data_IF_096807417643
#
_entry.id   IF_096807417643
#
_cell.length_a   1.000
_cell.length_b   1.000
_cell.length_c   1.000
_cell.angle_alpha   90.00
_cell.angle_beta   90.00
_cell.angle_gamma   90.00
#
_symmetry.space_group_name_H-M   'P 1'
#
loop_
_entity.id
_entity.type
_entity.pdbx_description
1 polymer ?
#
# COMPACT_ATOMS: atom_id res chain seq x y z
N UNK A 1 28.61 14.69 -13.99
CA UNK A 1 27.12 15.38 -13.36
C UNK A 1 27.42 16.47 -13.71
N UNK A 2 26.45 17.46 -14.25
CA UNK A 2 26.03 18.83 -14.37
C UNK A 2 25.99 19.42 -12.94
N UNK A 3 26.69 20.96 -12.69
CA UNK A 3 26.39 21.47 -11.31
C UNK A 3 24.78 21.77 -10.78
N UNK A 4 23.74 21.77 -12.20
CA UNK A 4 22.66 22.45 -11.98
C UNK A 4 21.75 20.76 -11.16
N UNK A 5 22.09 19.16 -11.93
CA UNK A 5 21.42 18.66 -11.18
C UNK A 5 21.60 18.03 -9.70
N UNK A 6 23.01 18.84 -9.22
CA UNK A 6 23.42 17.90 -7.60
C UNK A 6 22.79 19.46 -7.12
N UNK A 7 22.69 20.68 -7.84
CA UNK A 7 21.94 21.60 -7.21
C UNK A 7 20.13 21.16 -6.52
N UNK A 8 19.54 20.41 -7.47
CA UNK A 8 18.46 20.08 -7.75
C UNK A 8 18.37 18.72 -6.65
N UNK A 9 19.20 17.54 -6.25
CA UNK A 9 19.35 17.02 -5.31
C UNK A 9 19.21 17.54 -3.88
N UNK A 10 19.67 18.65 -3.96
CA UNK A 10 20.09 19.23 -2.28
C UNK A 10 18.55 19.99 -2.29
N UNK A 11 17.86 20.10 -3.06
CA UNK A 11 17.09 20.57 -2.99
C UNK A 11 15.88 20.03 -2.68
N UNK A 12 15.64 18.58 -2.77
CA UNK A 12 14.52 17.59 -2.60
C UNK A 12 14.50 17.74 -1.18
N UNK A 13 15.15 18.16 -0.63
CA UNK A 13 14.81 18.13 1.18
C UNK A 13 13.87 19.09 1.47
N UNK A 14 13.80 20.37 1.16
CA UNK A 14 13.32 21.26 1.29
C UNK A 14 11.93 21.48 1.21
N UNK A 15 11.13 21.14 2.30
CA UNK A 15 9.38 20.72 2.36
C UNK A 15 8.73 22.83 1.85
N UNK A 16 9.27 23.76 2.08
CA UNK A 16 8.54 24.80 1.80
C UNK A 16 8.49 25.17 0.37
N UNK A 17 8.52 24.62 -0.50
CA UNK A 17 8.19 24.86 -1.68
C UNK A 17 9.55 24.52 -3.02
N UNK A 18 10.70 24.37 -3.22
CA UNK A 18 12.09 24.44 -3.96
C UNK A 18 12.14 22.47 -4.23
N UNK A 19 11.46 21.94 -3.31
CA UNK A 19 11.56 20.31 -3.54
C UNK A 19 10.56 20.26 -5.01
N UNK A 20 8.93 20.90 -5.27
CA UNK A 20 8.70 20.46 -5.83
C UNK A 20 8.63 20.72 -7.56
N UNK A 21 9.70 21.97 -7.40
CA UNK A 21 10.58 22.60 -8.00
C UNK A 21 11.56 21.59 -8.73
N UNK A 22 12.49 21.66 -8.05
CA UNK A 22 13.30 20.23 -8.19
C UNK A 22 12.89 19.16 -8.42
N UNK A 23 11.84 18.45 -8.18
CA UNK A 23 11.40 17.08 -8.43
C UNK A 23 10.56 17.53 -10.20
N UNK A 24 9.64 18.03 -10.17
CA UNK A 24 9.18 18.88 -11.59
C UNK A 24 11.03 18.73 -12.37
N UNK A 25 11.54 19.20 -12.23
CA UNK A 25 12.49 19.89 -13.28
C UNK A 25 13.38 18.30 -13.76
N UNK A 26 14.02 17.41 -12.20
CA UNK A 26 14.52 15.88 -12.31
C UNK A 26 13.54 15.40 -13.44
N UNK A 27 11.99 15.09 -13.23
CA UNK A 27 11.40 14.58 -13.66
C UNK A 27 11.53 14.43 -15.24
N UNK A 28 11.56 16.11 -15.47
CA UNK A 28 11.74 16.66 -17.21
C UNK A 28 12.71 16.26 -17.37
N UNK A 29 13.82 16.41 -16.99
CA UNK A 29 15.53 15.23 -16.99
C UNK A 29 14.94 14.04 -17.80
N UNK A 30 14.87 13.41 -17.25
CA UNK A 30 14.22 12.30 -17.13
C UNK A 30 15.17 10.95 -16.97
N UNK A 31 15.55 10.03 -17.19
CA UNK A 31 16.49 9.07 -16.97
C UNK A 31 17.87 8.85 -16.89
N UNK A 32 17.77 10.47 -17.81
CA UNK A 32 19.49 11.11 -17.56
C UNK A 32 19.42 11.41 -16.36
N UNK A 33 18.62 11.99 -15.13
CA UNK A 33 18.67 12.34 -14.05
C UNK A 33 19.31 11.22 -13.01
N UNK A 34 18.16 10.14 -13.15
CA UNK A 34 18.05 8.42 -12.33
C UNK A 34 20.03 8.52 -11.89
N UNK A 35 20.94 8.26 -12.51
CA UNK A 35 22.04 7.76 -12.00
C UNK A 35 22.62 8.98 -10.93
N UNK A 36 22.43 10.62 -11.07
CA UNK A 36 23.09 11.44 -10.14
C UNK A 36 21.77 11.67 -8.73
N UNK A 37 20.61 11.16 -9.10
CA UNK A 37 19.55 10.59 -7.64
C UNK A 37 19.86 9.48 -7.01
N UNK A 38 20.60 8.64 -7.45
CA UNK A 38 20.42 7.00 -6.89
C UNK A 38 22.07 7.86 -6.15
N UNK A 39 23.55 8.41 -6.50
CA UNK A 39 24.58 8.52 -5.80
C UNK A 39 24.19 9.75 -5.31
N UNK A 40 22.74 10.43 -4.91
CA UNK A 40 22.58 11.37 -4.11
C UNK A 40 21.72 11.03 -3.19
N UNK A 41 21.31 9.90 -3.00
CA UNK A 41 20.33 9.70 -1.89
C UNK A 41 20.85 9.69 -0.92
N UNK A 42 22.15 9.04 -0.70
CA UNK A 42 22.72 9.33 0.65
C UNK A 42 22.88 10.62 1.44
N UNK A 43 22.57 11.85 0.83
CA UNK A 43 22.60 13.01 1.30
C UNK A 43 21.45 13.79 1.42
N UNK A 44 20.23 12.75 1.19
CA UNK A 44 18.94 13.62 2.09
C UNK A 44 18.55 13.18 2.81
N UNK A 45 17.55 13.47 3.62
CA UNK A 45 16.79 13.76 5.23
C UNK A 45 15.68 13.13 4.22
N UNK A 46 14.79 12.31 5.21
CA UNK A 46 13.23 11.67 4.94
C UNK A 46 12.08 11.80 3.78
N UNK A 47 12.06 12.86 3.66
CA UNK A 47 11.24 14.06 2.55
C UNK A 47 11.92 14.22 1.39
N UNK A 48 13.34 14.50 1.36
CA UNK A 48 14.25 13.99 -0.14
C UNK A 48 14.33 12.80 -0.47
N UNK A 49 14.39 11.77 0.89
CA UNK A 49 14.12 10.30 -0.26
C UNK A 49 12.54 10.07 -0.91
N UNK A 50 11.37 10.43 -0.16
CA UNK A 50 10.33 10.37 -0.49
C UNK A 50 10.09 11.10 -1.76
N UNK A 51 10.50 12.35 -2.05
CA UNK A 51 10.62 13.02 -3.17
C UNK A 51 11.25 12.24 -4.38
N UNK A 52 12.61 11.78 -4.15
CA UNK A 52 13.21 10.96 -5.09
C UNK A 52 12.64 9.64 -5.08
N UNK A 53 11.77 8.88 -4.22
CA UNK A 53 10.90 7.99 -5.01
C UNK A 53 9.92 8.44 -6.01
N UNK A 54 8.97 9.62 -5.50
CA UNK A 54 8.31 10.21 -6.58
C UNK A 54 8.60 10.01 -8.19
N UNK A 55 10.22 10.62 -7.87
CA UNK A 55 10.76 11.00 -9.49
C UNK A 55 10.84 9.50 -9.57
N UNK A 56 11.32 8.58 -9.49
CA UNK A 56 11.57 7.16 -9.70
C UNK A 56 10.32 6.93 -10.45
N UNK A 57 9.08 6.77 -9.59
CA UNK A 57 7.94 6.43 -10.11
C UNK A 57 7.33 7.18 -11.36
N UNK A 58 7.54 8.04 -11.37
CA UNK A 58 7.47 9.49 -12.60
C UNK A 58 8.56 8.83 -13.69
N UNK A 59 9.35 8.49 -13.42
CA UNK A 59 10.74 8.19 -14.66
C UNK A 59 10.84 7.01 -14.32
N UNK A 60 9.95 5.58 -15.04
CA UNK A 60 10.28 4.53 -15.08
C UNK A 60 11.76 3.78 -15.28
N UNK A 61 12.83 3.47 -14.56
CA UNK A 61 14.16 3.10 -14.88
C UNK A 61 14.41 1.73 -14.16
N UNK A 62 15.33 1.19 -14.86
CA UNK A 62 15.69 -0.63 -14.06
C UNK A 62 16.51 -0.31 -13.21
N UNK A 63 17.54 0.90 -13.45
CA UNK A 63 18.63 1.44 -12.68
C UNK A 63 17.75 1.74 -10.70
N UNK A 64 16.95 2.10 -11.03
CA UNK A 64 16.09 2.30 -9.38
C UNK A 64 16.51 1.10 -8.66
N UNK A 65 16.27 0.32 -9.14
CA UNK A 65 15.50 -1.44 -8.49
C UNK A 65 16.72 -1.33 -7.40
N UNK A 66 17.86 -1.31 -7.29
CA UNK A 66 19.07 -1.22 -6.47
C UNK A 66 19.01 -0.66 -5.36
N UNK A 67 18.43 0.86 -5.94
CA UNK A 67 18.57 1.91 -5.04
C UNK A 67 16.89 1.52 -3.70
N UNK A 68 16.12 1.42 -4.73
CA UNK A 68 14.64 1.15 -4.06
C UNK A 68 14.72 0.06 -2.96
N UNK A 69 15.64 -1.31 -2.83
CA UNK A 69 15.60 -2.17 -2.49
C UNK A 69 16.37 -1.69 -1.29
N UNK A 70 17.39 -1.19 -1.00
CA UNK A 70 18.57 -0.11 0.06
C UNK A 70 17.43 0.37 0.70
N UNK A 71 16.56 1.43 0.03
CA UNK A 71 15.82 2.10 1.10
C UNK A 71 14.36 1.48 1.64
N UNK A 72 14.22 0.09 1.70
CA UNK A 72 13.86 -1.20 2.27
C UNK A 72 14.03 -1.04 4.17
N UNK A 73 15.98 -0.58 4.25
CA UNK A 73 16.81 -0.68 5.10
C UNK A 73 16.43 0.42 5.79
N UNK A 74 15.76 1.73 5.45
CA UNK A 74 15.73 3.10 6.03
C UNK A 74 14.81 3.10 7.80
N UNK A 75 15.63 4.05 8.17
CA UNK A 75 15.32 4.17 9.29
C UNK A 75 13.57 5.00 9.81
N UNK A 76 13.55 5.21 8.71
CA UNK A 76 12.03 5.97 8.24
C UNK A 76 10.78 5.02 7.76
N UNK A 77 9.72 4.42 9.05
CA UNK A 77 8.91 3.66 8.05
C UNK A 77 7.99 3.98 6.79
N UNK A 78 8.01 5.21 6.51
CA UNK A 78 7.10 6.17 5.23
C UNK A 78 7.93 6.25 4.04
N UNK A 79 9.51 5.72 4.47
CA UNK A 79 10.41 6.01 3.07
C UNK A 79 10.70 4.25 3.19
N UNK A 80 10.27 3.05 4.03
CA UNK A 80 10.18 1.73 3.79
C UNK A 80 8.69 1.44 2.69
N UNK A 81 8.07 1.92 3.23
CA UNK A 81 6.54 1.73 2.69
C UNK A 81 6.07 2.58 1.31
N UNK A 82 7.02 3.61 0.73
CA UNK A 82 7.17 4.32 -0.45
C UNK A 82 7.98 3.23 -1.26
N UNK A 83 9.19 2.74 -0.97
CA UNK A 83 9.88 1.95 -1.41
C UNK A 83 9.22 0.67 -2.08
N UNK A 84 8.86 0.26 -0.92
CA UNK A 84 7.54 -1.25 -1.05
C UNK A 84 6.96 -1.20 -1.91
N UNK A 85 6.16 0.07 -2.47
CA UNK A 85 5.16 0.58 -3.18
C UNK A 85 5.56 0.84 -4.52
N UNK A 86 6.88 1.30 -4.81
CA UNK A 86 7.67 1.86 -6.07
C UNK A 86 7.99 0.66 -6.63
N UNK A 87 8.95 -0.51 -5.81
CA UNK A 87 9.14 -1.83 -6.29
C UNK A 87 8.21 -2.75 -7.19
N UNK A 88 7.02 -2.59 -6.53
CA UNK A 88 5.94 -3.19 -7.23
C UNK A 88 5.70 -2.41 -8.54
N UNK A 89 5.10 -0.98 -8.36
CA UNK A 89 4.68 -0.58 -9.54
C UNK A 89 5.56 -0.21 -10.15
N UNK A 90 7.09 -0.15 -10.03
CA UNK A 90 8.00 -0.64 -11.52
C UNK A 90 8.52 -1.97 -11.77
N UNK A 91 7.40 -3.19 -11.30
CA UNK A 91 7.81 -4.48 -11.85
C UNK A 91 8.90 -4.98 -11.42
N UNK A 92 9.92 -4.24 -9.98
CA UNK A 92 11.13 -4.77 -9.64
C UNK A 92 11.19 -6.46 -9.48
N UNK A 93 11.51 -7.25 -9.96
CA UNK A 93 11.50 -8.58 -10.15
C UNK A 93 12.19 -8.99 -8.72
N UNK A 94 13.36 -8.28 -8.90
CA UNK A 94 14.33 -8.51 -7.57
C UNK A 94 14.27 -8.29 -6.05
N UNK A 95 13.18 -7.74 -6.03
CA UNK A 95 12.48 -7.29 -4.56
C UNK A 95 11.95 -8.32 -4.04
N UNK A 96 11.51 -9.23 -4.71
CA UNK A 96 10.79 -10.63 -3.62
C UNK A 96 11.65 -10.83 -2.45
N UNK A 97 12.78 -11.00 -2.41
CA UNK A 97 13.31 -11.53 -1.20
C UNK A 97 13.04 -10.35 0.09
N UNK A 98 13.99 -9.14 -0.50
CA UNK A 98 14.40 -8.23 0.11
C UNK A 98 13.01 -7.55 0.78
N UNK A 99 11.44 -7.41 -0.03
CA UNK A 99 9.97 -6.92 0.57
C UNK A 99 9.93 -8.05 1.66
N UNK A 100 10.15 -9.55 1.45
CA UNK A 100 9.52 -10.78 2.45
C UNK A 100 10.84 -10.81 3.60
N UNK A 101 12.02 -10.22 3.49
CA UNK A 101 12.86 -9.93 4.60
C UNK A 101 12.53 -8.64 5.09
N UNK A 102 12.20 -7.80 4.69
CA UNK A 102 11.52 -6.19 5.10
C UNK A 102 9.76 -6.72 6.09
N UNK A 103 9.08 -7.40 5.24
CA UNK A 103 7.94 -7.89 6.32
C UNK A 103 8.19 -8.76 7.47
N UNK A 104 9.01 -9.48 7.53
CA UNK A 104 9.84 -10.07 8.56
C UNK A 104 9.86 -9.42 9.70
N UNK A 105 10.84 -8.25 8.95
CA UNK A 105 11.55 -7.40 10.12
C UNK A 105 10.58 -6.32 11.12
N UNK A 106 9.24 -6.19 10.05
CA UNK A 106 7.98 -5.07 10.40
C UNK A 106 7.31 -5.73 11.47
N UNK A 107 7.36 -7.10 11.56
CA UNK A 107 6.41 -8.06 12.43
C UNK A 107 6.82 -8.08 13.74
N UNK A 108 8.55 -7.98 13.89
CA UNK A 108 9.18 -8.26 15.07
C UNK A 108 9.12 -7.13 16.24
N UNK A 109 9.05 -5.62 15.61
CA UNK A 109 8.75 -4.52 16.85
C UNK A 109 7.15 -4.41 17.31
N UNK A 110 6.22 -5.29 16.87
CA UNK A 110 4.73 -4.96 17.16
C UNK A 110 4.24 -4.03 16.47
N UNK A 111 4.86 -3.87 15.32
CA UNK A 111 3.85 -2.87 14.44
C UNK A 111 2.75 -3.16 13.74
N UNK A 112 1.28 -2.63 13.81
CA UNK A 112 0.00 -3.57 13.67
C UNK A 112 -0.16 -3.64 12.75
N UNK A 113 -0.45 -5.15 12.32
CA UNK A 113 -0.06 -5.53 10.49
C UNK A 113 -1.21 -4.43 9.49
N UNK A 114 -2.18 -3.57 10.24
CA UNK A 114 -3.05 -2.65 9.88
C UNK A 114 -2.12 -1.17 9.30
N UNK A 115 -0.74 -1.20 9.97
CA UNK A 115 -0.42 0.20 9.55
C UNK A 115 0.40 0.38 8.16
N UNK A 116 0.50 1.58 7.93
CA UNK A 116 0.83 1.44 6.39
C UNK A 116 2.09 1.15 5.61
N UNK A 117 2.90 1.06 6.65
CA UNK A 117 4.23 0.10 6.34
C UNK A 117 4.02 -1.26 6.06
N UNK A 118 3.66 -2.21 6.54
CA UNK A 118 3.12 -3.53 6.61
C UNK A 118 2.13 -3.73 5.60
N UNK A 119 1.36 -2.81 5.58
CA UNK A 119 -0.16 -2.66 4.36
C UNK A 119 0.61 -2.48 2.98
N UNK A 120 1.62 -1.74 2.46
CA UNK A 120 2.04 -1.27 1.43
C UNK A 120 3.50 -2.39 1.09
N UNK A 121 3.96 -3.21 2.03
CA UNK A 121 5.03 -4.35 1.90
C UNK A 121 4.11 -5.48 1.32
N UNK A 122 2.85 -5.80 1.98
CA UNK A 122 2.09 -6.76 1.66
C UNK A 122 1.61 -6.74 0.28
N UNK A 123 1.52 -5.60 -0.29
CA UNK A 123 0.60 -4.99 -1.32
C UNK A 123 1.70 -5.68 -1.98
N UNK A 124 2.63 -5.04 -2.19
CA UNK A 124 4.25 -5.57 -3.37
C UNK A 124 4.24 -6.58 -3.22
N UNK A 125 4.43 -7.06 -2.37
CA UNK A 125 3.99 -8.79 -2.54
C UNK A 125 3.32 -9.49 -2.51
N UNK A 126 1.98 -8.90 -2.98
CA UNK A 126 0.89 -9.59 -3.63
C UNK A 126 1.14 -9.03 -5.47
N UNK A 127 1.27 -7.65 -5.54
CA UNK A 127 1.64 -7.45 -7.52
C UNK A 127 3.16 -8.27 -7.98
N UNK A 128 4.07 -8.32 -7.16
CA UNK A 128 5.21 -8.81 -7.63
C UNK A 128 5.06 -10.69 -7.39
N UNK A 129 3.66 -10.92 -7.23
CA UNK A 129 3.25 -12.21 -7.26
C UNK A 129 4.04 -13.35 -6.31
N UNK A 130 3.95 -12.99 -5.28
CA UNK A 130 4.89 -13.33 -4.11
C UNK A 130 4.04 -13.70 -2.74
N UNK A 131 2.76 -13.58 -2.78
CA UNK A 131 1.79 -13.27 -1.99
C UNK A 131 0.30 -13.50 -2.77
N UNK A 132 -0.48 -14.66 -2.27
CA UNK A 132 -2.19 -14.55 -2.75
C UNK A 132 -2.54 -14.54 -1.69
N UNK A 133 -3.36 -13.38 -1.72
CA UNK A 133 -4.34 -13.38 -0.66
C UNK A 133 -5.62 -14.29 -0.94
N UNK A 134 -6.13 -15.36 0.19
CA UNK A 134 -7.02 -16.05 -0.06
C UNK A 134 -8.48 -15.34 0.15
N UNK A 135 -9.01 -15.76 -1.19
CA UNK A 135 -10.23 -15.16 -1.45
C UNK A 135 -11.30 -16.40 -1.23
N UNK A 136 -12.10 -16.32 -0.18
CA UNK A 136 -13.27 -17.90 -0.25
C UNK A 136 -13.90 -17.39 -1.23
N UNK A 137 -15.44 -18.29 -1.30
CA UNK A 137 -15.94 -18.55 -2.81
C UNK A 137 -16.96 -17.95 -2.99
N UNK A 138 -17.85 -17.60 -1.70
CA UNK A 138 -18.61 -16.89 -1.83
C UNK A 138 -18.39 -15.41 -2.18
N UNK A 139 -17.73 -14.69 -1.62
CA UNK A 139 -16.32 -13.17 -1.31
C UNK A 139 -15.81 -13.58 -3.01
N UNK A 140 -15.15 -14.62 -3.62
CA UNK A 140 -15.21 -14.59 -5.01
C UNK A 140 -16.56 -14.56 -6.57
N UNK A 141 -17.80 -15.01 -6.09
CA UNK A 141 -18.79 -14.89 -6.51
C UNK A 141 -19.16 -13.53 -6.65
N UNK A 142 -19.52 -13.03 -5.22
CA UNK A 142 -19.98 -11.44 -5.25
C UNK A 142 -19.01 -10.59 -5.86
N UNK A 143 -17.80 -10.93 -6.60
CA UNK A 143 -17.10 -9.85 -6.77
C UNK A 143 -17.97 -9.23 -7.77
N UNK A 144 -17.96 -7.89 -8.15
CA UNK A 144 -18.67 -7.28 -9.33
C UNK A 144 -17.72 -7.00 -10.50
N UNK A 145 -17.55 -7.85 -11.26
CA UNK A 145 -17.23 -7.09 -12.89
C UNK A 145 -17.79 -5.83 -13.46
N UNK A 146 -17.57 -4.88 -12.30
CA UNK A 146 -18.28 -3.83 -13.14
C UNK A 146 -17.55 -3.40 -14.68
N UNK A 147 -18.25 -2.38 -15.43
CA UNK A 147 -17.42 -2.15 -16.45
C UNK A 147 -16.26 -1.31 -16.55
N UNK A 148 -16.13 0.10 -15.13
CA UNK A 148 -15.54 0.71 -15.23
C UNK A 148 -14.60 0.58 -14.04
N UNK A 149 -13.90 -0.56 -13.73
CA UNK A 149 -12.08 -0.16 -13.23
C UNK A 149 -12.82 -0.17 -11.85
N UNK A 150 -13.96 -0.24 -11.41
CA UNK A 150 -14.25 -0.05 -9.96
C UNK A 150 -13.74 -1.41 -9.20
N UNK A 151 -12.82 -0.74 -8.04
CA UNK A 151 -11.86 -1.77 -7.16
C UNK A 151 -13.40 -2.32 -6.29
N UNK A 152 -13.50 -4.15 -6.84
CA UNK A 152 -14.07 -4.64 -5.34
C UNK A 152 -15.49 -5.32 -5.52
N UNK A 153 -16.36 -4.75 -4.09
CA UNK A 153 -17.86 -5.58 -4.25
C UNK A 153 -18.83 -4.68 -4.07
N UNK A 154 -20.16 -4.86 -4.49
CA UNK A 154 -21.18 -3.98 -3.88
C UNK A 154 -20.99 -3.66 -2.62
N UNK A 155 -21.40 -2.91 -2.15
CA UNK A 155 -21.81 -2.18 -0.79
C UNK A 155 -22.46 -3.36 -0.11
N UNK A 156 -23.81 -3.14 -0.81
CA UNK A 156 -24.84 -3.93 -0.43
C UNK A 156 -25.18 -5.46 -0.13
N UNK A 157 -23.91 -6.60 -0.87
CA UNK A 157 -23.21 -7.31 -0.11
C UNK A 157 -22.27 -7.08 0.86
N UNK A 158 -21.80 -6.24 1.31
CA UNK A 158 -20.61 -5.97 2.31
C UNK A 158 -20.59 -7.09 3.45
N UNK A 159 -22.27 -7.26 3.74
CA UNK A 159 -22.33 -8.03 4.96
C UNK A 159 -21.95 -9.76 5.04
N UNK A 160 -22.38 -10.12 3.70
CA UNK A 160 -21.42 -11.33 3.26
C UNK A 160 -20.61 -11.46 3.29
N UNK A 161 -19.72 -10.52 2.64
CA UNK A 161 -18.26 -10.69 2.41
C UNK A 161 -17.75 -10.78 3.63
N UNK A 162 -18.20 -9.93 4.32
CA UNK A 162 -17.31 -10.24 6.29
C UNK A 162 -17.84 -11.64 6.78
N UNK A 163 -18.99 -12.04 6.44
CA UNK A 163 -19.30 -13.13 7.17
C UNK A 163 -18.62 -14.27 6.32
N UNK A 164 -18.30 -14.34 5.22
CA UNK A 164 -17.55 -15.12 4.52
C UNK A 164 -15.72 -15.17 4.39
N UNK A 165 -15.67 -14.19 4.83
CA UNK A 165 -14.04 -13.87 5.58
C UNK A 165 -13.86 -14.34 6.78
N UNK A 166 -14.95 -14.20 7.40
CA UNK A 166 -14.30 -14.62 9.14
C UNK A 166 -14.50 -15.90 9.25
N UNK A 167 -15.57 -16.69 8.50
CA UNK A 167 -15.92 -18.02 8.29
C UNK A 167 -14.48 -18.82 7.75
N UNK A 168 -14.20 -18.15 7.16
CA UNK A 168 -12.27 -18.87 6.82
C UNK A 168 -10.98 -18.11 7.13
N UNK A 169 -11.71 -17.68 8.59
CA UNK A 169 -10.67 -17.35 9.85
C UNK A 169 -9.43 -15.95 8.85
N UNK A 170 -10.35 -15.41 8.27
CA UNK A 170 -9.51 -14.29 8.19
C UNK A 170 -9.90 -12.37 8.69
N UNK A 171 -9.35 -12.15 8.74
CA UNK A 171 -9.44 -10.62 9.45
C UNK A 171 -9.52 -9.53 8.37
N UNK A 172 -10.45 -8.51 8.52
CA UNK A 172 -10.44 -7.40 7.68
C UNK A 172 -9.79 -6.21 8.67
N UNK A 173 -8.79 -5.62 7.65
CA UNK A 173 -7.99 -4.55 8.26
C UNK A 173 -8.71 -3.43 8.14
N UNK A 174 -9.35 -3.10 7.11
CA UNK A 174 -9.93 -1.58 6.63
C UNK A 174 -10.75 -1.82 5.65
N UNK A 175 -11.61 -1.00 4.95
CA UNK A 175 -11.92 -0.93 4.41
C UNK A 175 -12.53 0.31 3.33
N UNK A 176 -12.23 0.42 2.30
CA UNK A 176 -12.35 1.70 1.07
C UNK A 176 -13.86 1.99 0.19
N UNK A 177 -14.83 2.51 0.56
CA UNK A 177 -15.69 2.64 -0.09
C UNK A 177 -15.56 3.72 -1.62
N UNK A 178 -16.63 2.98 -2.59
CA UNK A 178 -16.13 3.69 -3.81
C UNK A 178 -17.92 4.05 -4.30
N UNK A 179 -17.79 5.07 -4.71
CA UNK A 179 -18.90 5.63 -5.75
C UNK A 179 -18.74 5.79 -6.91
N UNK A 180 -19.15 4.62 -7.96
CA UNK A 180 -19.06 4.88 -9.20
C UNK A 180 -20.33 5.25 -10.07
N UNK A 181 -19.92 6.23 -10.88
CA UNK A 181 -20.85 7.04 -11.61
C UNK A 181 -20.21 7.70 -12.94
N UNK A 182 -21.12 7.43 -14.45
CA UNK A 182 -20.72 7.91 -15.63
C UNK A 182 -19.48 8.19 -15.77
N UNK A 183 -18.54 7.45 -15.74
CA UNK A 183 -16.95 7.08 -16.08
C UNK A 183 -15.97 7.53 -15.33
N UNK A 184 -16.66 7.77 -13.57
CA UNK A 184 -15.97 8.70 -12.89
C UNK A 184 -16.10 7.31 -11.10
N UNK A 185 -14.92 7.36 -10.68
CA UNK A 185 -14.98 6.99 -9.11
C UNK A 185 -14.61 7.79 -8.45
N UNK A 186 -15.67 7.76 -6.97
CA UNK A 186 -15.10 8.55 -6.17
C UNK A 186 -14.77 7.87 -4.66
N UNK A 187 -13.77 8.49 -3.94
CA UNK A 187 -14.30 7.58 -2.40
C UNK A 187 -15.01 8.57 -2.19
N UNK A 188 -15.77 7.75 -1.17
CA UNK A 188 -16.37 8.08 0.45
C UNK A 188 -16.06 8.10 1.29
N UNK A 189 -15.79 9.38 1.65
CA UNK A 189 -14.62 9.57 3.50
C UNK A 189 -15.47 8.57 4.08
N UNK A 190 -14.71 7.58 5.05
CA UNK A 190 -14.81 7.07 5.54
C UNK A 190 -16.15 7.24 6.96
N UNK A 191 -17.25 6.33 7.22
CA UNK A 191 -17.96 6.32 8.12
C UNK A 191 -17.94 6.56 9.57
N UNK A 192 -16.77 7.21 9.50
CA UNK A 192 -16.09 7.91 11.03
C UNK A 192 -15.84 6.78 12.60
N UNK A 193 -15.87 5.22 11.81
CA UNK A 193 -15.64 3.96 13.01
C UNK A 193 -13.94 4.55 13.12
N UNK A 194 -13.76 4.57 14.37
CA UNK A 194 -12.49 4.51 14.80
C UNK A 194 -12.32 3.21 15.96
N UNK A 195 -12.08 2.22 15.35
CA UNK A 195 -11.79 1.07 15.47
C UNK A 195 -10.20 0.85 15.68
N UNK A 196 -9.70 -0.16 16.80
CA UNK A 196 -8.01 -0.73 16.34
C UNK A 196 -8.69 -2.36 17.20
N UNK A 197 -7.80 -2.88 16.80
CA UNK A 197 -7.64 -4.53 16.97
C UNK A 197 -7.28 -5.10 18.02
N UNK A 198 -6.98 -5.38 19.00
CA UNK A 198 -6.61 -5.96 20.57
C UNK A 198 -5.36 -6.69 19.55
N UNK A 199 -4.56 -6.99 18.72
CA UNK A 199 -3.28 -7.67 18.29
C UNK A 199 -2.50 -8.09 19.31
N UNK A 200 -2.52 -8.42 20.66
CA UNK A 200 -2.34 -9.29 21.24
C UNK A 200 -3.19 -10.52 21.75
N UNK A 201 -4.22 -10.18 21.19
CA UNK A 201 -5.60 -11.60 21.21
C UNK A 201 -5.61 -12.77 20.72
N UNK A 202 -5.76 -13.93 20.88
CA UNK A 202 -6.15 -14.99 20.03
C UNK A 202 -6.94 -14.56 18.26
N UNK A 203 -6.15 -15.22 17.36
CA UNK A 203 -6.15 -14.79 16.05
C UNK A 203 -8.03 -15.42 16.01
N UNK A 204 -9.01 -16.45 16.77
CA UNK A 204 -10.13 -16.73 16.59
C UNK A 204 -11.07 -15.27 17.07
N UNK A 205 -10.38 -14.45 18.23
CA UNK A 205 -10.93 -13.09 18.90
C UNK A 205 -10.48 -12.12 17.56
N UNK A 206 -9.25 -12.14 16.95
CA UNK A 206 -8.92 -10.63 16.04
C UNK A 206 -10.28 -11.09 14.94
N UNK A 207 -10.41 -11.86 14.68
CA UNK A 207 -11.78 -13.09 13.81
C UNK A 207 -12.89 -12.06 14.17
N UNK A 208 -13.68 -12.87 15.14
CA UNK A 208 -14.76 -11.94 15.56
C UNK A 208 -15.28 -10.52 15.77
N UNK A 209 -13.73 -10.06 16.33
CA UNK A 209 -13.69 -8.89 17.05
C UNK A 209 -14.34 -8.07 15.62
N UNK A 210 -13.12 -8.28 14.17
CA UNK A 210 -13.08 -7.19 13.06
C UNK A 210 -14.31 -7.46 12.49
N UNK A 211 -14.88 -9.36 12.09
CA UNK A 211 -16.41 -9.24 11.78
C UNK A 211 -17.22 -8.36 12.85
N UNK A 212 -17.42 -8.19 13.48
CA UNK A 212 -17.97 -7.85 14.31
C UNK A 212 -18.06 -5.82 14.29
N UNK A 213 -17.12 -5.31 14.01
CA UNK A 213 -16.66 -3.90 13.80
C UNK A 213 -17.13 -4.14 11.68
N UNK A 214 -16.52 -4.99 11.18
CA UNK A 214 -17.09 -4.65 9.77
C UNK A 214 -18.54 -4.72 9.67
N UNK A 215 -19.09 -5.26 10.24
CA UNK A 215 -20.53 -5.05 10.51
C UNK A 215 -21.21 -4.20 10.92
N UNK A 216 -21.24 -3.46 11.65
CA UNK A 216 -21.28 -1.99 12.27
C UNK A 216 -20.96 -1.10 11.00
N UNK A 217 -19.56 -1.19 10.76
CA UNK A 217 -19.28 0.03 9.60
C UNK A 217 -20.07 -0.55 8.05
N UNK A 218 -20.49 -1.68 8.02
CA UNK A 218 -21.09 -2.24 6.62
C UNK A 218 -22.95 -1.45 6.93
N UNK A 219 -23.33 -1.60 8.10
CA UNK A 219 -24.51 -1.09 8.83
C UNK A 219 -24.99 0.55 8.48
N UNK A 220 -23.60 1.33 8.92
CA UNK A 220 -23.62 2.77 8.76
C UNK A 220 -22.78 2.84 7.27
N UNK A 221 -22.57 2.33 6.65
CA UNK A 221 -22.08 2.07 4.83
C UNK A 221 -23.12 3.00 4.14
N UNK A 222 -23.22 3.54 2.93
CA UNK A 222 -24.14 4.05 2.32
C UNK A 222 -24.53 2.35 1.39
N UNK A 223 -25.22 2.09 0.82
CA UNK A 223 -25.97 1.39 0.69
C UNK A 223 -27.08 1.81 -0.99
N UNK A 224 -26.48 1.98 -2.18
CA UNK A 224 -26.53 2.26 -2.82
C UNK A 224 -26.07 1.52 -4.36
N UNK A 225 -27.16 1.34 -5.38
CA UNK A 225 -26.15 0.12 -6.34
C UNK A 225 -25.08 0.45 -7.15
N UNK A 226 -24.59 1.18 -6.76
CA UNK A 226 -23.38 2.60 -7.28
C UNK A 226 -22.44 2.50 -6.56
N UNK A 227 -22.34 1.91 -4.86
CA UNK A 227 -21.64 1.84 -4.75
C UNK A 227 -21.04 0.67 -4.33
N UNK A 228 -19.20 0.42 -4.10
CA UNK A 228 -18.41 -0.58 -3.76
C UNK A 228 -17.39 -0.57 -3.18
N UNK A 229 -17.41 -1.33 -2.62
CA UNK A 229 -16.50 -1.50 -1.07
C UNK A 229 -15.25 -2.52 -1.58
N UNK A 230 -14.03 -2.19 -0.97
CA UNK A 230 -12.74 -2.94 -1.36
C UNK A 230 -12.11 -2.95 -0.05
N UNK A 231 -12.48 -4.45 0.71
CA UNK A 231 -11.66 -4.63 1.72
C UNK A 231 -10.28 -5.27 2.17
N UNK A 232 -9.61 -4.66 2.38
CA UNK A 232 -8.15 -5.43 2.88
C UNK A 232 -8.30 -6.09 3.84
N UNK A 233 -7.88 -7.44 3.59
CA UNK A 233 -7.95 -8.44 4.84
C UNK A 233 -6.76 -9.27 4.72
N UNK A 234 -6.38 -9.76 5.91
CA UNK A 234 -5.29 -10.77 5.92
C UNK A 234 -5.66 -12.38 6.59
N UNK A 235 -4.78 -13.22 6.28
CA UNK A 235 -4.81 -14.42 7.15
C UNK A 235 -4.06 -14.84 8.22
N UNK A 236 -3.70 -15.35 8.52
CA UNK A 236 -2.49 -16.24 9.82
C UNK A 236 -1.62 -16.58 9.23
N UNK A 237 -1.12 -16.67 7.94
CA UNK A 237 -0.11 -16.81 6.92
C UNK A 237 0.39 -15.94 6.84
N UNK A 238 -0.15 -14.83 6.81
CA UNK A 238 0.25 -13.21 6.85
C UNK A 238 1.13 -12.60 7.91
N UNK A 239 0.96 -13.10 8.94
CA UNK A 239 1.37 -12.64 9.82
C UNK A 239 2.73 -13.75 10.35
N UNK A 240 2.44 -15.16 10.13
CA UNK A 240 3.36 -16.30 10.67
C UNK A 240 4.10 -16.81 9.09
N UNK A 241 4.53 -16.15 8.29
CA UNK A 241 5.27 -16.59 7.03
C UNK A 241 6.37 -17.95 7.16
N UNK A 242 5.95 -18.81 5.91
CA UNK A 242 6.74 -19.79 6.26
C UNK A 242 8.04 -19.47 6.29
N UNK A 243 8.94 -19.85 7.16
CA UNK A 243 10.21 -19.54 6.54
C UNK A 243 11.05 -20.56 5.15
#
# INVERSE_FOLDING_TARGET
MTPDIERLIQQLDDSTGPSYDARAELIGIGSDAIPAIIDGLPSLGGFGLLTAIEVFEEVPDPRCGPALIALLDSDDSTVREWAAMALASLEIDGAVEPLRRAHRTCLEPATPPDWSEPVGIRWALTELGARTPVVPPLTACLRATAADDAPGWPSARFPEIINDLADHAQVILYSQFWRVGAGRTYGISDTGLDWELDWTAPWEHLVEESRTWSLLEASDAPADDNIFVAPTWIDRADLRPER
#
